data_IF_534917970748
#
_entry.id   IF_534917970748
#
_cell.length_a   1.000
_cell.length_b   1.000
_cell.length_c   1.000
_cell.angle_alpha   90.00
_cell.angle_beta   90.00
_cell.angle_gamma   90.00
#
_symmetry.space_group_name_H-M   'P 1'
#
loop_
_entity.id
_entity.type
_entity.pdbx_description
1 polymer ?
#
# COMPACT_ATOMS: atom_id res chain seq x y z
N UNK A 1 48.10 -46.46 55.55
CA UNK A 1 46.49 -46.62 54.79
C UNK A 1 46.06 -45.22 55.45
N UNK A 2 45.68 -44.55 54.55
CA UNK A 2 44.46 -43.57 54.55
C UNK A 2 43.73 -43.03 53.56
N UNK A 3 42.34 -43.61 53.61
CA UNK A 3 41.14 -42.43 52.40
C UNK A 3 40.94 -41.26 52.24
N UNK A 4 40.50 -40.90 51.25
CA UNK A 4 40.36 -39.92 50.75
C UNK A 4 39.26 -40.13 49.70
N UNK A 5 38.25 -39.50 50.33
CA UNK A 5 36.55 -39.39 49.29
C UNK A 5 36.87 -38.34 48.49
N UNK A 6 35.99 -38.30 47.36
CA UNK A 6 35.81 -38.28 46.38
C UNK A 6 34.40 -36.99 46.54
N UNK A 7 34.54 -35.94 46.58
CA UNK A 7 32.89 -35.24 46.10
C UNK A 7 32.97 -35.12 44.93
N UNK A 8 31.36 -35.59 44.45
CA UNK A 8 30.78 -35.46 43.20
C UNK A 8 29.77 -33.96 43.11
N UNK A 9 30.50 -32.74 42.88
CA UNK A 9 29.47 -31.94 42.64
C UNK A 9 28.97 -32.16 41.24
N UNK A 10 27.19 -32.13 41.38
CA UNK A 10 26.46 -32.05 40.52
C UNK A 10 26.17 -30.20 39.75
N UNK A 11 26.66 -30.32 38.84
CA UNK A 11 26.50 -28.87 38.42
C UNK A 11 25.14 -29.07 37.11
N UNK A 12 23.33 -28.35 38.00
CA UNK A 12 22.51 -28.26 37.64
C UNK A 12 22.90 -27.01 36.17
N UNK A 13 22.62 -27.59 34.93
CA UNK A 13 22.62 -26.89 33.93
C UNK A 13 21.04 -26.15 33.54
N UNK A 14 21.10 -24.87 33.83
CA UNK A 14 19.72 -24.32 33.68
C UNK A 14 19.97 -24.24 32.55
N UNK A 15 19.09 -25.20 31.51
CA UNK A 15 18.47 -24.63 29.70
C UNK A 15 17.68 -23.27 30.01
N UNK A 16 18.21 -22.18 29.87
CA UNK A 16 17.54 -20.77 29.12
C UNK A 16 16.69 -21.50 27.80
N UNK A 17 15.35 -21.23 27.93
CA UNK A 17 14.73 -20.91 26.91
C UNK A 17 14.93 -19.67 25.89
N UNK A 18 15.90 -19.91 24.93
CA UNK A 18 15.71 -18.69 24.07
C UNK A 18 14.42 -18.62 23.32
N UNK A 19 12.97 -17.76 23.49
CA UNK A 19 12.64 -17.16 22.90
C UNK A 19 12.85 -16.37 21.55
N UNK A 20 12.93 -17.51 20.68
CA UNK A 20 13.05 -16.65 19.12
C UNK A 20 12.05 -15.24 19.09
N UNK A 21 12.05 -14.31 19.12
CA UNK A 21 11.16 -13.21 18.77
C UNK A 21 11.01 -13.41 17.18
N UNK A 22 9.64 -13.83 16.59
CA UNK A 22 9.52 -13.72 15.30
C UNK A 22 9.72 -12.41 14.81
N UNK A 23 11.00 -12.48 13.69
CA UNK A 23 10.86 -10.89 13.62
C UNK A 23 9.54 -10.81 12.29
N UNK A 24 8.38 -9.96 12.89
CA UNK A 24 7.70 -9.61 11.66
C UNK A 24 8.25 -9.13 10.35
N UNK A 25 8.42 -9.79 9.24
CA UNK A 25 8.67 -9.02 8.35
C UNK A 25 7.97 -8.27 7.48
N UNK A 26 8.53 -6.76 6.98
CA UNK A 26 8.09 -5.87 6.14
C UNK A 26 7.17 -6.08 5.47
N UNK A 27 5.92 -5.25 5.83
CA UNK A 27 4.41 -5.49 4.34
C UNK A 27 5.16 -5.45 3.16
N UNK A 28 4.24 -6.41 1.79
CA UNK A 28 5.00 -6.07 0.54
C UNK A 28 4.11 -5.25 0.21
N UNK A 29 4.51 -3.90 -0.47
CA UNK A 29 3.23 -3.29 -0.80
C UNK A 29 3.54 -3.09 -2.36
N UNK A 30 4.00 -3.75 -3.07
CA UNK A 30 3.79 -3.81 -4.61
C UNK A 30 3.80 -5.10 -5.30
N UNK A 31 3.48 -4.99 -6.33
CA UNK A 31 3.07 -6.26 -7.00
C UNK A 31 4.79 -7.07 -7.38
N UNK A 32 5.08 -8.03 -7.73
CA UNK A 32 6.03 -8.68 -8.58
C UNK A 32 5.98 -8.05 -10.05
N UNK A 33 4.91 -7.92 -10.60
CA UNK A 33 5.23 -7.32 -12.15
C UNK A 33 4.19 -5.55 -11.73
N UNK A 34 4.99 -4.91 -11.32
CA UNK A 34 4.79 -3.35 -10.86
C UNK A 34 5.32 -2.78 -11.79
N UNK A 35 4.40 -1.84 -12.80
CA UNK A 35 4.44 -1.13 -13.69
C UNK A 35 3.58 -1.23 -14.45
N UNK A 36 2.78 -2.49 -14.22
CA UNK A 36 1.50 -2.66 -15.21
C UNK A 36 -0.12 -2.03 -14.70
N UNK A 37 -0.65 -1.86 -15.40
CA UNK A 37 -1.92 -1.06 -15.02
C UNK A 37 -3.12 -2.59 -14.00
N UNK A 38 -3.34 -2.72 -13.47
CA UNK A 38 -4.17 -3.73 -12.51
C UNK A 38 -5.04 -4.71 -14.04
N UNK A 39 -5.81 -3.75 -14.63
CA UNK A 39 -6.50 -4.66 -15.64
C UNK A 39 -6.10 -5.46 -16.40
N UNK A 40 -4.90 -5.34 -16.67
CA UNK A 40 -3.79 -6.23 -17.74
C UNK A 40 -3.57 -7.73 -16.84
N UNK A 41 -3.43 -7.75 -15.70
CA UNK A 41 -2.81 -8.73 -15.02
C UNK A 41 -4.03 -9.89 -14.67
N UNK A 42 -5.63 -10.20 -15.33
CA UNK A 42 -6.19 -11.10 -15.11
C UNK A 42 -6.90 -11.99 -14.17
N UNK A 43 -7.19 -11.24 -12.98
CA UNK A 43 -7.46 -11.91 -11.98
C UNK A 43 -8.71 -11.57 -11.07
N UNK A 44 -9.24 -12.16 -10.01
CA UNK A 44 -9.94 -12.37 -9.43
C UNK A 44 -10.18 -11.00 -8.04
N UNK A 45 -9.66 -9.94 -8.89
CA UNK A 45 -9.68 -8.76 -7.65
C UNK A 45 -10.63 -7.46 -8.17
N UNK A 46 -10.73 -6.71 -7.55
CA UNK A 46 -10.96 -5.17 -7.99
C UNK A 46 -9.91 -4.96 -8.09
N UNK A 47 -9.88 -4.17 -9.67
CA UNK A 47 -8.80 -2.80 -9.79
C UNK A 47 -9.32 -1.55 -9.64
N UNK A 48 -8.75 -1.33 -8.30
CA UNK A 48 -9.47 0.32 -8.08
C UNK A 48 -8.13 0.93 -8.46
N UNK A 49 -8.33 2.32 -8.99
CA UNK A 49 -7.61 3.49 -9.87
C UNK A 49 -7.97 4.34 -8.91
N UNK A 50 -6.89 4.98 -7.70
CA UNK A 50 -6.73 5.93 -7.31
C UNK A 50 -5.90 7.24 -7.76
N UNK A 51 -6.52 8.09 -7.74
CA UNK A 51 -6.40 9.43 -8.21
C UNK A 51 -5.26 10.15 -6.97
N UNK A 52 -3.95 10.91 -7.00
CA UNK A 52 -3.47 10.94 -6.20
C UNK A 52 -2.70 12.75 -6.25
N UNK A 53 -2.60 13.27 -4.99
CA UNK A 53 -2.26 14.66 -5.07
C UNK A 53 -0.33 14.58 -4.08
N UNK A 54 0.50 15.03 -4.05
CA UNK A 54 1.61 14.30 -3.65
C UNK A 54 2.73 15.73 -3.38
N UNK A 55 2.67 16.33 -2.14
CA UNK A 55 4.06 17.03 -2.06
C UNK A 55 5.75 16.53 -1.34
N UNK A 56 5.10 15.28 -1.47
CA UNK A 56 6.67 14.11 -1.35
C UNK A 56 7.87 14.46 -2.54
N UNK A 57 8.63 14.21 -2.47
CA UNK A 57 10.10 14.16 -3.47
C UNK A 57 10.03 12.86 -4.08
N UNK A 58 9.26 13.58 -5.05
CA UNK A 58 9.21 12.02 -6.04
C UNK A 58 10.74 12.32 -7.61
N UNK A 59 11.30 11.30 -7.58
CA UNK A 59 12.57 11.28 -8.59
C UNK A 59 12.19 11.31 -9.58
N UNK A 60 13.10 11.55 -10.59
CA UNK A 60 12.80 11.45 -12.06
C UNK A 60 11.71 12.12 -12.78
N UNK A 61 10.80 12.40 -12.06
CA UNK A 61 9.62 13.97 -12.81
C UNK A 61 10.34 14.84 -13.35
N UNK A 62 11.23 14.74 -14.30
CA UNK A 62 12.28 16.25 -14.87
C UNK A 62 11.03 16.56 -16.30
N UNK A 63 10.15 18.04 -15.47
CA UNK A 63 9.36 18.39 -16.29
C UNK A 63 8.38 17.44 -17.06
N UNK A 64 7.44 16.80 -16.52
CA UNK A 64 6.07 16.30 -17.14
C UNK A 64 5.04 17.36 -18.40
N UNK A 65 5.65 16.87 -19.61
CA UNK A 65 4.97 17.30 -21.14
C UNK A 65 3.79 17.21 -20.76
N UNK A 66 3.05 18.47 -21.59
CA UNK A 66 1.54 18.16 -21.25
C UNK A 66 0.49 16.90 -21.56
N UNK A 67 1.11 15.73 -21.64
CA UNK A 67 0.77 14.67 -21.83
C UNK A 67 1.29 13.70 -22.23
N UNK A 68 2.54 13.38 -21.09
CA UNK A 68 3.31 12.38 -20.54
C UNK A 68 2.85 12.09 -19.66
N UNK A 69 2.79 10.66 -19.68
CA UNK A 69 2.50 9.43 -18.43
C UNK A 69 3.64 9.21 -17.68
N UNK A 70 4.44 9.37 -16.76
CA UNK A 70 5.84 9.10 -16.19
C UNK A 70 5.75 7.99 -15.17
N UNK A 71 5.74 6.85 -15.36
CA UNK A 71 5.89 5.56 -14.27
C UNK A 71 6.87 6.24 -13.14
N UNK A 72 6.32 5.99 -11.62
CA UNK A 72 7.07 6.61 -10.79
C UNK A 72 7.49 5.38 -10.35
N UNK A 73 8.90 4.79 -9.68
CA UNK A 73 9.32 4.09 -9.06
C UNK A 73 9.36 4.41 -6.84
N UNK A 74 10.47 5.56 -7.00
CA UNK A 74 10.53 5.94 -6.11
C UNK A 74 9.61 7.40 -5.23
N UNK A 75 8.99 7.43 -4.43
CA UNK A 75 8.25 8.41 -3.50
C UNK A 75 9.17 8.61 -2.14
N UNK A 76 9.87 9.66 -2.08
CA UNK A 76 10.92 9.81 -0.60
C UNK A 76 9.58 10.58 0.34
N UNK A 77 9.89 10.20 1.57
CA UNK A 77 8.96 10.67 2.87
C UNK A 77 9.65 12.35 3.15
N UNK A 78 9.87 12.78 1.99
CA UNK A 78 10.70 14.53 2.32
C UNK A 78 9.69 15.29 1.55
N UNK A 79 9.81 16.65 1.74
CA UNK A 79 9.31 17.89 0.92
C UNK A 79 9.62 17.47 -0.55
N UNK A 80 9.16 17.64 -1.25
CA UNK A 80 9.70 17.72 -2.78
C UNK A 80 9.93 18.84 -2.91
N UNK A 81 8.60 20.18 -2.18
CA UNK A 81 8.46 21.59 -2.83
C UNK A 81 7.68 21.71 -3.71
N UNK A 82 7.28 21.15 -4.30
CA UNK A 82 6.12 21.34 -5.55
C UNK A 82 4.74 19.99 -5.25
N UNK A 83 3.67 20.20 -5.91
CA UNK A 83 2.52 19.54 -5.83
C UNK A 83 2.75 18.81 -7.09
N UNK A 84 3.01 17.39 -7.14
CA UNK A 84 2.60 15.82 -8.00
C UNK A 84 1.57 15.42 -8.07
N UNK A 85 1.15 15.14 -9.32
CA UNK A 85 -0.76 14.50 -9.40
C UNK A 85 -0.06 13.70 -10.34
N UNK A 86 -1.10 12.55 -9.96
CA UNK A 86 -1.30 11.45 -10.65
C UNK A 86 -2.42 10.10 -10.45
N UNK A 87 -1.59 8.88 -11.04
CA UNK A 87 -2.57 7.85 -10.23
C UNK A 87 -1.77 6.70 -10.01
N UNK A 88 -2.41 5.85 -9.36
CA UNK A 88 -1.90 4.51 -9.03
C UNK A 88 -2.94 3.74 -8.86
N UNK A 89 -2.50 2.49 -9.68
CA UNK A 89 -3.38 1.38 -9.76
C UNK A 89 -3.30 0.34 -8.48
N UNK A 90 -4.87 -0.30 -7.81
CA UNK A 90 -4.41 -0.64 -6.67
C UNK A 90 -5.42 -2.16 -6.95
N UNK A 91 -4.63 -3.47 -6.63
CA UNK A 91 -5.27 -4.78 -7.01
C UNK A 91 -5.58 -4.97 -5.28
N UNK A 92 -6.94 -5.00 -5.19
CA UNK A 92 -7.64 -4.81 -4.43
C UNK A 92 -8.44 -6.63 -4.05
N UNK A 93 -7.86 -7.64 -2.94
CA UNK A 93 -8.85 -8.33 -2.97
C UNK A 93 -10.38 -8.41 -2.90
N UNK A 94 -11.37 -9.26 -3.80
CA UNK A 94 -12.83 -8.80 -3.78
C UNK A 94 -13.53 -9.18 -2.56
N UNK A 95 -14.15 -8.33 -1.91
CA UNK A 95 -15.51 -9.08 -0.90
C UNK A 95 -16.08 -9.35 -1.19
N UNK A 96 -16.36 -9.75 0.12
CA UNK A 96 -17.04 -11.36 0.01
C UNK A 96 -18.37 -11.37 -0.48
N UNK A 97 -18.81 -9.92 -0.14
CA UNK A 97 -20.16 -10.17 -0.84
C UNK A 97 -20.06 -9.94 -2.69
N UNK A 98 -19.11 -9.60 -3.29
CA UNK A 98 -18.67 -9.82 -4.45
C UNK A 98 -18.17 -11.09 -5.35
N UNK A 99 -18.17 -12.15 -4.16
CA UNK A 99 -17.89 -13.36 -4.43
C UNK A 99 -16.39 -13.69 -4.21
N UNK A 100 -15.39 -12.76 -3.84
CA UNK A 100 -14.18 -12.67 -3.25
C UNK A 100 -14.28 -13.48 -1.80
N UNK A 101 -12.92 -13.31 -1.01
CA UNK A 101 -12.61 -13.89 0.15
C UNK A 101 -11.91 -12.54 1.57
N UNK A 102 -12.49 -11.48 1.00
CA UNK A 102 -11.84 -10.50 1.64
C UNK A 102 -12.98 -9.56 2.59
N UNK A 103 -13.34 -9.30 3.85
CA UNK A 103 -14.08 -8.86 4.68
C UNK A 103 -14.08 -7.14 4.26
N UNK A 104 -15.12 -6.60 4.84
CA UNK A 104 -15.00 -5.49 4.65
C UNK A 104 -14.05 -4.90 6.18
N UNK A 105 -12.97 -3.73 5.71
CA UNK A 105 -12.61 -3.21 6.39
C UNK A 105 -11.27 -3.57 6.76
N UNK A 106 -11.03 -5.54 5.97
CA UNK A 106 -9.93 -5.67 5.77
C UNK A 106 -9.05 -5.53 4.75
N UNK A 107 -7.37 -5.54 5.21
CA UNK A 107 -6.40 -5.09 4.26
C UNK A 107 -5.15 -6.06 4.02
N UNK A 108 -5.21 -7.39 3.19
CA UNK A 108 -4.80 -8.52 3.80
C UNK A 108 -3.24 -8.38 2.83
N UNK A 109 -2.50 -8.17 3.98
CA UNK A 109 -0.83 -7.49 3.48
C UNK A 109 -0.01 -9.15 2.63
N UNK A 110 0.60 -9.71 1.82
CA UNK A 110 1.69 -10.19 2.24
C UNK A 110 3.06 -9.40 2.68
N UNK A 111 3.84 -10.71 3.33
CA UNK A 111 4.92 -10.26 3.89
C UNK A 111 6.25 -11.45 3.64
N UNK A 112 7.30 -11.02 3.88
CA UNK A 112 8.29 -11.47 3.45
C UNK A 112 8.63 -11.23 1.91
N UNK A 113 8.60 -12.33 0.98
CA UNK A 113 8.44 -12.24 -0.31
C UNK A 113 6.91 -12.18 -1.23
N UNK A 114 6.47 -11.18 -1.95
CA UNK A 114 4.90 -11.85 -2.66
C UNK A 114 5.49 -12.92 -3.25
N UNK A 115 4.13 -13.51 -3.13
CA UNK A 115 4.06 -15.05 -3.67
C UNK A 115 4.64 -14.56 -5.47
N UNK A 116 4.93 -15.61 -6.18
CA UNK A 116 4.94 -15.62 -7.47
C UNK A 116 3.98 -16.32 -8.00
N UNK A 117 2.72 -17.17 -8.11
CA UNK A 117 1.97 -17.47 -8.02
C UNK A 117 0.75 -16.72 -8.33
N UNK A 118 -0.49 -16.31 -9.12
CA UNK A 118 -1.40 -15.68 -9.40
C UNK A 118 -2.72 -15.91 -8.77
N UNK A 119 -2.59 -17.40 -8.25
CA UNK A 119 -3.85 -17.78 -7.55
C UNK A 119 -3.39 -17.28 -6.00
N UNK A 120 -2.02 -16.98 -5.34
CA UNK A 120 -1.90 -17.10 -4.15
C UNK A 120 -1.62 -15.39 -4.08
N UNK A 121 -1.20 -14.56 -5.23
CA UNK A 121 -0.97 -13.19 -5.23
C UNK A 121 -2.70 -12.06 -4.96
N UNK A 122 -3.63 -13.16 -5.45
CA UNK A 122 -5.15 -12.81 -5.17
C UNK A 122 -5.78 -12.69 -4.01
N UNK A 123 -4.92 -13.21 -3.15
CA UNK A 123 -5.60 -13.13 -1.46
C UNK A 123 -4.88 -11.90 -1.06
N UNK A 124 -3.54 -10.85 -1.70
CA UNK A 124 -3.43 -9.58 -1.25
C UNK A 124 -3.39 -8.82 -2.30
N UNK A 125 -3.32 -7.75 -1.19
CA UNK A 125 -3.26 -6.35 -1.75
C UNK A 125 -1.84 -5.80 -1.96
N UNK A 126 -1.77 -5.32 -3.44
CA UNK A 126 -1.12 -4.70 -4.14
C UNK A 126 -0.69 -3.45 -4.72
N UNK A 127 0.20 -2.42 -4.75
CA UNK A 127 -0.20 -1.52 -5.91
C UNK A 127 0.46 -1.97 -6.56
N UNK A 128 -0.16 -1.61 -7.94
CA UNK A 128 0.61 -2.54 -9.81
C UNK A 128 1.44 -1.21 -9.93
N UNK A 129 0.76 -0.57 -10.35
CA UNK A 129 1.55 1.02 -10.96
C UNK A 129 1.04 2.66 -10.15
N UNK A 130 2.25 3.32 -10.30
CA UNK A 130 2.06 4.46 -9.79
C UNK A 130 2.32 5.63 -11.15
N UNK A 131 1.88 6.57 -11.79
CA UNK A 131 2.72 7.57 -12.35
C UNK A 131 2.19 8.68 -12.06
N UNK A 132 2.76 9.78 -12.71
CA UNK A 132 2.89 11.12 -12.76
C UNK A 132 2.29 11.72 -14.13
N UNK A 133 1.50 13.13 -13.90
CA UNK A 133 0.77 13.36 -14.71
C UNK A 133 0.75 15.23 -14.67
N UNK A 134 1.05 16.12 -16.07
CA UNK A 134 0.63 17.06 -16.26
C UNK A 134 -0.93 17.51 -15.02
N UNK A 135 -1.00 18.71 -14.78
CA UNK A 135 -1.76 19.06 -13.89
C UNK A 135 -3.50 18.57 -14.88
N UNK A 136 -3.22 19.16 -16.20
CA UNK A 136 -3.95 19.77 -17.06
C UNK A 136 -4.99 17.65 -17.66
N UNK A 137 -3.43 17.23 -18.14
CA UNK A 137 -4.12 15.52 -17.76
C UNK A 137 -4.80 15.31 -16.57
N UNK A 138 -4.16 15.22 -15.58
CA UNK A 138 -4.82 14.79 -14.12
C UNK A 138 -6.13 14.92 -13.76
N UNK A 139 -6.32 16.02 -14.23
CA UNK A 139 -7.88 17.38 -14.27
C UNK A 139 -8.80 16.24 -15.51
N UNK A 140 -8.40 16.10 -16.74
CA UNK A 140 -9.13 15.38 -17.35
C UNK A 140 -9.31 14.01 -17.03
N UNK A 141 -8.55 12.96 -16.56
CA UNK A 141 -9.05 11.67 -16.68
C UNK A 141 -9.60 11.65 -14.68
N UNK A 142 -10.01 12.59 -14.44
CA UNK A 142 -10.17 12.57 -13.15
C UNK A 142 -11.68 13.11 -13.17
N UNK A 143 -11.99 14.18 -14.26
CA UNK A 143 -13.09 14.51 -15.14
C UNK A 143 -13.89 13.27 -15.80
N UNK A 144 -12.81 12.47 -16.79
CA UNK A 144 -13.52 11.35 -17.15
C UNK A 144 -14.08 9.98 -16.57
N UNK A 145 -13.25 9.85 -15.25
CA UNK A 145 -13.58 8.99 -14.17
C UNK A 145 -14.89 9.01 -13.59
N UNK A 146 -14.83 9.94 -13.20
CA UNK A 146 -16.35 10.67 -12.47
C UNK A 146 -17.44 11.06 -13.27
N UNK A 147 -17.20 11.44 -14.71
CA UNK A 147 -18.79 11.19 -15.75
C UNK A 147 -18.75 9.62 -16.28
N UNK A 148 -17.57 8.31 -16.47
CA UNK A 148 -17.67 7.27 -16.41
C UNK A 148 -18.54 6.42 -15.10
N UNK A 149 -18.44 6.85 -13.86
CA UNK A 149 -19.30 6.77 -12.42
C UNK A 149 -20.78 7.14 -12.49
N UNK A 150 -20.86 7.95 -13.30
CA UNK A 150 -22.06 9.50 -13.32
C UNK A 150 -22.61 9.92 -11.83
N UNK A 151 -21.18 10.40 -12.07
CA UNK A 151 -21.35 10.60 -10.21
C UNK A 151 -20.53 12.27 -10.74
N UNK A 152 -20.83 12.96 -9.42
CA UNK A 152 -20.42 14.34 -9.14
C UNK A 152 -19.42 14.77 -8.13
N UNK A 153 -19.38 13.35 -7.27
CA UNK A 153 -18.83 12.95 -6.04
C UNK A 153 -17.23 12.87 -6.01
N UNK A 154 -16.59 13.15 -5.20
CA UNK A 154 -15.06 12.65 -5.60
C UNK A 154 -14.69 12.50 -3.72
N UNK A 155 -14.00 10.99 -3.36
CA UNK A 155 -13.64 11.06 -2.35
C UNK A 155 -11.88 11.43 -1.88
N UNK A 156 -12.09 12.33 -0.77
CA UNK A 156 -10.70 12.74 -0.59
C UNK A 156 -10.28 12.27 0.79
N UNK A 157 -9.26 11.03 0.68
CA UNK A 157 -8.44 10.90 1.71
C UNK A 157 -7.04 11.48 1.79
N UNK A 158 -7.31 11.75 3.20
CA UNK A 158 -5.28 12.46 3.87
C UNK A 158 -4.93 11.69 4.88
N UNK A 159 -3.69 11.14 4.37
CA UNK A 159 -3.28 10.04 5.74
C UNK A 159 -3.05 10.77 7.01
N UNK A 160 -2.56 10.16 8.03
CA UNK A 160 -1.98 10.34 9.47
C UNK A 160 -0.67 10.65 8.97
N UNK A 161 0.39 10.80 10.30
CA UNK A 161 1.28 10.82 10.87
C UNK A 161 2.26 9.61 10.66
N UNK A 162 1.53 8.13 10.60
CA UNK A 162 2.46 6.99 10.94
C UNK A 162 1.99 6.09 9.92
N UNK A 163 1.96 6.90 8.84
CA UNK A 163 1.43 6.08 7.04
C UNK A 163 2.81 6.87 6.24
N UNK A 164 3.10 5.63 5.31
CA UNK A 164 3.62 5.63 4.20
C UNK A 164 2.91 5.89 2.92
N UNK A 165 3.65 6.06 2.39
CA UNK A 165 2.81 6.66 0.47
C UNK A 165 1.94 5.68 0.08
N UNK A 166 2.62 3.75 -0.29
CA UNK A 166 1.82 3.38 -0.90
C UNK A 166 0.94 2.61 0.05
N UNK A 167 1.23 2.73 1.40
CA UNK A 167 0.08 2.57 2.16
C UNK A 167 -1.01 3.02 2.48
N UNK A 168 -1.13 4.20 2.08
CA UNK A 168 -1.69 5.45 2.25
C UNK A 168 -3.37 5.35 0.62
N UNK A 169 -2.09 4.44 -0.11
CA UNK A 169 -2.93 4.48 -1.52
C UNK A 169 -3.67 3.43 -1.63
N UNK A 170 -3.19 2.25 -0.81
CA UNK A 170 -3.59 1.16 -0.54
C UNK A 170 -5.30 1.22 0.42
N UNK A 171 -5.07 2.58 1.43
CA UNK A 171 -5.98 2.37 2.46
C UNK A 171 -7.32 3.32 1.54
N UNK A 172 -6.60 3.86 0.69
CA UNK A 172 -7.38 5.09 -0.07
C UNK A 172 -8.52 4.09 -0.68
N UNK A 173 -7.67 2.82 -1.75
CA UNK A 173 -8.19 1.89 -2.45
C UNK A 173 -9.32 0.67 -1.30
N UNK A 174 -9.39 1.24 -0.69
CA UNK A 174 -9.90 -0.04 0.36
C UNK A 174 -11.39 1.04 0.95
N UNK A 175 -11.10 2.46 1.70
CA UNK A 175 -12.01 2.86 2.12
C UNK A 175 -12.96 3.05 0.53
N UNK A 176 -12.77 3.09 -0.67
CA UNK A 176 -13.45 3.14 -2.02
C UNK A 176 -14.22 2.08 -1.49
N UNK A 177 -13.93 1.00 -1.57
CA UNK A 177 -14.49 -0.25 -2.32
C UNK A 177 -15.59 -0.25 -1.05
N UNK A 178 -15.09 0.09 0.08
CA UNK A 178 -15.93 -0.76 1.47
C UNK A 178 -17.14 0.92 1.44
N UNK A 179 -16.99 1.73 1.55
CA UNK A 179 -18.04 3.02 1.29
C UNK A 179 -18.59 2.62 0.13
N UNK A 180 -18.85 2.28 -1.25
CA UNK A 180 -19.69 2.33 -2.18
C UNK A 180 -20.38 0.42 -1.62
N UNK A 181 -19.81 0.15 -0.82
CA UNK A 181 -20.53 -1.59 -0.86
C UNK A 181 -22.00 -1.17 0.45
N UNK A 182 -22.94 -1.51 0.01
CA UNK A 182 -24.22 -1.21 -0.13
C UNK A 182 -25.24 -0.21 -0.72
N UNK A 183 -24.91 0.88 -1.76
CA UNK A 183 -25.46 1.21 -2.40
C UNK A 183 -25.89 2.70 -1.57
N UNK A 184 -25.53 2.83 -0.10
CA UNK A 184 -26.15 3.79 0.93
C UNK A 184 -25.32 4.94 0.23
N UNK A 185 -24.18 5.08 -0.36
CA UNK A 185 -22.55 6.54 -0.11
C UNK A 185 -22.25 5.71 -1.98
N UNK A 186 -21.98 7.00 -2.08
CA UNK A 186 -21.52 7.67 -3.67
C UNK A 186 -20.38 8.13 -2.98
N UNK A 187 -19.35 7.40 -3.08
CA UNK A 187 -17.77 7.93 -2.70
C UNK A 187 -16.96 8.68 -4.13
N UNK A 188 -17.99 8.91 -5.37
CA UNK A 188 -17.26 9.06 -6.55
C UNK A 188 -15.98 8.45 -6.82
N UNK A 189 -15.05 9.68 -7.72
CA UNK A 189 -13.43 9.11 -7.65
C UNK A 189 -12.85 9.20 -6.02
N UNK A 190 -12.03 7.99 -6.07
CA UNK A 190 -11.32 8.00 -5.02
C UNK A 190 -9.72 8.71 -5.19
N UNK A 191 -9.75 9.66 -4.22
CA UNK A 191 -8.55 10.63 -4.40
C UNK A 191 -7.91 11.05 -3.42
N UNK A 192 -6.23 11.01 -3.61
CA UNK A 192 -5.47 10.63 -1.92
C UNK A 192 -5.03 12.16 -2.02
N UNK A 193 -4.50 12.62 -0.73
CA UNK A 193 -3.55 13.31 -0.53
C UNK A 193 -2.65 12.97 0.34
N UNK A 194 -1.32 12.76 -0.33
CA UNK A 194 -0.07 12.52 0.38
C UNK A 194 0.83 13.32 1.16
N UNK A 195 0.99 13.60 2.56
CA UNK A 195 2.07 14.55 2.50
C UNK A 195 3.20 14.01 3.30
N UNK A 196 4.69 14.42 3.29
CA UNK A 196 5.93 13.88 3.38
C UNK A 196 6.14 13.23 5.04
N UNK A 197 5.09 12.53 5.29
CA UNK A 197 4.99 11.58 6.55
C UNK A 197 6.25 10.24 6.18
N UNK A 198 7.09 10.18 7.28
CA UNK A 198 8.05 9.14 7.86
C UNK A 198 7.45 7.37 7.43
N UNK A 199 5.74 7.63 8.24
CA UNK A 199 5.22 6.18 8.54
C UNK A 199 5.55 6.21 9.32
N UNK A 200 6.63 6.65 10.65
CA UNK A 200 7.13 5.78 11.82
C UNK A 200 6.79 6.63 12.65
N UNK A 201 6.56 6.08 13.97
CA UNK A 201 6.08 6.80 15.52
C UNK A 201 7.92 6.88 16.28
N UNK A 202 8.13 7.96 16.37
CA UNK A 202 9.72 8.30 16.87
C UNK A 202 9.93 9.60 17.27
N UNK A 203 10.73 9.81 18.46
CA UNK A 203 11.06 11.28 18.72
C UNK A 203 12.19 11.66 17.87
N UNK A 204 12.86 10.76 17.06
CA UNK A 204 14.09 11.26 16.23
C UNK A 204 13.33 11.33 14.59
N UNK A 205 12.39 11.44 14.47
CA UNK A 205 11.38 11.19 13.43
C UNK A 205 11.13 12.53 12.92
N UNK A 206 11.43 13.98 13.42
CA UNK A 206 11.24 15.06 13.39
C UNK A 206 12.13 15.77 13.39
#
# INVERSE_FOLDING_TARGET
>A
MKRQWRFVGKTLVLGGLLVISACASAPVTRHPDYGRDCVDLGANVDCVRVYYGTNRDVSDVEQLGANDEIDISIIEPRNGGELVVGRADIWLPKLVQEGGEREIGETPMAHGEAPEVLSEQEKYVFVTRITAHGREVYLAELQSAMDAADSKALMLFVHGFNVGFDAALIRSAQLYVDLREGAEFDPGAPTLFSWPSAGKLGLASY
#
